data_IF_965176620842
#
_entry.id   IF_965176620842
#
_cell.length_a   1.000
_cell.length_b   1.000
_cell.length_c   1.000
_cell.angle_alpha   90.00
_cell.angle_beta   90.00
_cell.angle_gamma   90.00
#
_symmetry.space_group_name_H-M   'P 1'
#
loop_
_entity.id
_entity.type
_entity.pdbx_description
1 polymer ?
#
# COMPACT_ATOMS: atom_id res chain seq x y z
N UNK A 1 -15.86 -25.06 4.04
CA UNK A 1 -15.87 -23.44 3.18
C UNK A 1 -14.47 -23.51 2.56
N UNK A 2 -14.68 -23.94 1.29
CA UNK A 2 -13.43 -23.75 0.46
C UNK A 2 -12.63 -22.62 0.11
N UNK A 3 -10.94 -22.65 0.14
CA UNK A 3 -10.62 -21.39 0.04
C UNK A 3 -10.96 -20.01 -0.73
N UNK A 4 -11.68 -20.45 -2.39
CA UNK A 4 -11.90 -19.56 -2.71
C UNK A 4 -13.31 -18.82 -2.21
N UNK A 5 -13.97 -19.69 -1.52
CA UNK A 5 -15.07 -19.03 -0.94
C UNK A 5 -14.93 -18.26 0.47
N UNK A 6 -14.11 -18.75 1.09
CA UNK A 6 -13.24 -17.24 2.18
C UNK A 6 -12.81 -16.57 1.80
N UNK A 7 -11.60 -16.54 0.52
CA UNK A 7 -11.08 -15.41 -0.15
C UNK A 7 -12.16 -14.32 -0.62
N UNK A 8 -13.30 -14.79 -1.11
CA UNK A 8 -14.11 -13.78 -1.76
C UNK A 8 -15.14 -12.91 -0.68
N UNK A 9 -15.82 -13.92 0.11
CA UNK A 9 -16.15 -13.23 1.56
C UNK A 9 -15.45 -12.26 2.29
N UNK A 10 -13.75 -12.54 2.45
CA UNK A 10 -13.02 -11.47 3.04
C UNK A 10 -13.08 -10.27 1.98
N UNK A 11 -13.13 -10.56 0.39
CA UNK A 11 -13.23 -9.35 -0.32
C UNK A 11 -13.91 -8.67 -0.49
N UNK A 12 -15.23 -9.24 -0.45
CA UNK A 12 -16.89 -8.82 0.08
C UNK A 12 -17.19 -7.92 0.89
N UNK A 13 -16.03 -8.02 2.46
CA UNK A 13 -16.04 -7.68 3.75
C UNK A 13 -15.07 -6.42 3.49
N UNK A 14 -13.94 -6.29 3.07
CA UNK A 14 -12.94 -5.19 2.86
C UNK A 14 -13.39 -4.44 2.04
N UNK A 15 -14.42 -4.78 1.02
CA UNK A 15 -15.14 -3.34 0.11
C UNK A 15 -16.38 -2.84 0.69
N UNK A 16 -17.29 -3.60 1.66
CA UNK A 16 -18.42 -3.21 2.22
C UNK A 16 -18.38 -3.04 3.29
N UNK A 17 -17.45 -3.92 3.94
CA UNK A 17 -18.26 -3.58 5.43
C UNK A 17 -16.53 -3.74 6.37
N UNK A 18 -15.59 -3.08 5.82
CA UNK A 18 -14.02 -3.00 6.64
C UNK A 18 -13.84 -2.96 8.21
N UNK A 19 -15.38 -2.86 9.05
CA UNK A 19 -15.52 -2.96 10.47
C UNK A 19 -15.68 -4.24 10.66
N UNK A 20 -16.29 -5.31 9.67
CA UNK A 20 -16.74 -6.66 10.34
C UNK A 20 -15.77 -7.44 10.91
N UNK A 21 -16.76 -8.03 12.21
CA UNK A 21 -15.44 -8.70 13.10
C UNK A 21 -15.27 -10.08 12.83
N UNK A 22 -15.54 -10.73 11.78
CA UNK A 22 -15.53 -11.76 10.70
C UNK A 22 -13.88 -11.55 10.46
N UNK A 23 -13.28 -10.42 9.92
CA UNK A 23 -12.36 -10.33 9.15
C UNK A 23 -10.85 -10.69 9.78
N UNK A 24 -11.01 -10.52 10.84
CA UNK A 24 -9.46 -11.34 11.39
C UNK A 24 -9.77 -13.15 11.12
N UNK A 25 -10.62 -13.62 11.63
CA UNK A 25 -10.58 -15.05 11.06
C UNK A 25 -10.19 -15.19 9.94
N UNK A 26 -11.10 -14.73 8.65
CA UNK A 26 -10.80 -14.79 7.60
C UNK A 26 -9.80 -14.59 6.92
N UNK A 27 -8.77 -13.73 7.34
CA UNK A 27 -7.59 -13.55 7.60
C UNK A 27 -6.49 -14.57 7.51
N UNK A 28 -6.70 -15.07 8.86
CA UNK A 28 -6.26 -16.50 9.48
C UNK A 28 -6.33 -17.70 9.09
N UNK A 29 -7.69 -17.96 7.88
CA UNK A 29 -7.52 -19.02 7.39
C UNK A 29 -7.73 -19.12 5.69
N UNK A 30 -6.89 -17.80 5.00
CA UNK A 30 -6.98 -17.53 3.81
C UNK A 30 -5.28 -17.97 4.16
N UNK A 31 -4.37 -17.10 5.22
CA UNK A 31 -3.21 -17.38 5.49
C UNK A 31 -2.24 -18.77 5.66
N UNK A 32 -3.38 -19.43 6.47
CA UNK A 32 -3.09 -21.14 6.31
C UNK A 32 -3.05 -21.89 5.62
N UNK A 33 -4.05 -21.13 4.15
CA UNK A 33 -4.50 -22.38 3.24
C UNK A 33 -3.31 -21.62 2.16
N UNK A 34 -3.37 -20.70 1.83
CA UNK A 34 -2.38 -19.83 0.55
C UNK A 34 -1.34 -19.08 0.93
N UNK A 35 -0.38 -19.45 1.84
CA UNK A 35 1.03 -18.58 2.24
C UNK A 35 1.30 -18.10 0.73
N UNK A 36 2.16 -16.90 0.63
CA UNK A 36 2.75 -16.42 -0.40
C UNK A 36 4.27 -17.10 -0.68
N UNK A 37 4.21 -16.54 -1.66
CA UNK A 37 5.93 -17.27 -2.70
C UNK A 37 6.08 -15.91 -3.40
N UNK A 38 7.30 -15.25 -2.57
CA UNK A 38 7.51 -13.96 -4.14
C UNK A 38 8.46 -14.42 -5.03
N UNK A 39 9.41 -15.80 -4.65
CA UNK A 39 9.76 -16.24 -5.71
C UNK A 39 9.36 -16.54 -7.00
N UNK A 40 7.96 -16.42 -6.62
CA UNK A 40 7.27 -16.70 -8.12
C UNK A 40 6.30 -15.95 -8.06
N UNK A 41 5.83 -14.88 -7.05
CA UNK A 41 4.77 -14.23 -7.30
C UNK A 41 4.93 -12.86 -7.20
N UNK A 42 6.51 -12.26 -7.03
CA UNK A 42 7.55 -10.99 -6.99
C UNK A 42 6.45 -9.80 -7.92
N UNK A 43 6.33 -10.59 -9.03
CA UNK A 43 5.22 -9.38 -10.14
C UNK A 43 3.81 -8.94 -9.78
N UNK A 44 3.34 -9.83 -9.03
CA UNK A 44 2.19 -9.62 -8.86
C UNK A 44 2.01 -8.43 -7.28
N UNK A 45 2.73 -8.40 -7.03
CA UNK A 45 3.10 -7.27 -5.89
C UNK A 45 3.01 -5.98 -6.64
N UNK A 46 3.53 -5.75 -8.14
CA UNK A 46 3.60 -4.42 -9.00
C UNK A 46 2.15 -4.07 -8.56
N UNK A 47 2.25 -2.80 -8.58
CA UNK A 47 0.49 -2.10 -8.71
C UNK A 47 0.49 -0.61 -7.65
N UNK A 48 -0.86 0.00 -7.66
CA UNK A 48 -1.69 0.21 -6.82
C UNK A 48 -2.39 -0.57 -5.65
N UNK A 49 -2.18 -0.51 -4.45
CA UNK A 49 -2.91 -1.31 -3.60
C UNK A 49 -3.39 -0.04 -2.44
N UNK A 50 -4.52 -0.67 -2.24
CA UNK A 50 -5.19 0.41 -0.76
C UNK A 50 -5.71 -0.59 0.17
N UNK A 51 -5.21 0.30 1.40
CA UNK A 51 -5.19 -0.54 2.74
C UNK A 51 -7.05 -0.36 2.92
N UNK A 52 -7.70 -1.36 3.36
CA UNK A 52 -9.09 -1.55 3.63
C UNK A 52 -8.74 -2.41 4.76
N UNK A 53 -8.26 -2.52 5.78
CA UNK A 53 -8.39 -3.23 6.50
C UNK A 53 -7.05 -3.23 7.94
N UNK A 54 -6.99 -2.99 9.10
CA UNK A 54 -5.61 -3.17 9.51
C UNK A 54 -6.19 -3.69 11.14
N UNK A 55 -5.32 -4.90 11.28
CA UNK A 55 -5.80 -5.08 13.23
C UNK A 55 -5.05 -3.84 14.29
N UNK A 56 -4.21 -3.03 13.45
CA UNK A 56 -3.60 -1.76 14.67
C UNK A 56 -5.22 -1.14 14.63
N UNK A 57 -4.87 0.13 16.02
CA UNK A 57 -5.76 0.99 16.46
C UNK A 57 -5.24 2.35 16.45
N UNK A 58 -4.38 2.34 16.05
CA UNK A 58 -3.64 3.66 15.55
C UNK A 58 -4.77 4.38 14.60
N UNK A 59 -4.73 5.98 15.00
CA UNK A 59 -5.72 6.67 14.09
C UNK A 59 -5.33 6.84 12.64
N UNK A 60 -4.15 6.74 12.32
CA UNK A 60 -3.50 6.90 11.11
C UNK A 60 -3.71 5.95 9.94
N UNK A 61 -4.01 5.04 10.55
CA UNK A 61 -4.41 3.50 9.79
C UNK A 61 -5.79 3.18 9.66
N UNK A 62 -6.71 3.90 10.19
CA UNK A 62 -8.11 4.17 10.33
C UNK A 62 -8.35 4.41 8.67
N UNK A 63 -9.45 3.85 8.71
CA UNK A 63 -10.02 3.88 6.88
C UNK A 63 -10.90 4.73 7.06
N UNK A 64 -11.18 5.35 6.18
CA UNK A 64 -12.44 6.83 6.19
C UNK A 64 -12.84 6.58 4.60
N UNK A 65 -14.55 6.56 4.24
CA UNK A 65 -14.30 6.52 3.20
C UNK A 65 -14.25 7.78 2.10
N UNK A 66 -13.63 8.94 2.85
CA UNK A 66 -13.18 10.48 2.10
C UNK A 66 -11.78 10.49 2.01
N UNK A 67 -11.22 9.37 2.06
CA UNK A 67 -9.59 8.98 2.51
C UNK A 67 -9.30 7.84 1.83
N UNK A 68 -8.00 7.95 0.84
CA UNK A 68 -7.34 6.99 -0.01
C UNK A 68 -6.29 6.66 0.50
N UNK A 69 -5.79 5.17 1.32
CA UNK A 69 -5.00 5.19 2.19
C UNK A 69 -4.12 4.15 1.05
N UNK A 70 -3.23 4.50 -0.17
CA UNK A 70 -2.39 3.76 -0.90
C UNK A 70 -1.19 3.49 -0.59
N UNK A 71 -0.79 2.21 -1.48
CA UNK A 71 0.90 1.79 -1.63
C UNK A 71 0.63 1.46 -2.60
N UNK A 72 1.85 2.34 -3.35
CA UNK A 72 2.32 1.76 -4.62
C UNK A 72 3.59 1.18 -4.60
N UNK A 73 3.56 -0.46 -5.00
CA UNK A 73 5.02 -0.86 -5.39
C UNK A 73 5.11 -1.23 -6.89
N UNK A 74 6.56 -0.97 -7.16
CA UNK A 74 7.40 -1.35 -8.39
C UNK A 74 8.29 -1.94 -7.93
N UNK A 75 8.28 -3.28 -7.44
CA UNK A 75 10.00 -4.42 -7.33
C UNK A 75 10.55 -4.61 -8.23
N UNK A 76 10.31 -4.44 -9.28
CA UNK A 76 11.08 -4.15 -10.51
C UNK A 76 12.11 -3.03 -10.65
N UNK A 77 12.04 -2.10 -10.09
CA UNK A 77 12.94 -0.76 -10.28
C UNK A 77 12.86 -0.74 -8.51
N UNK A 78 12.69 -1.68 -7.77
CA UNK A 78 13.01 -1.34 -6.42
C UNK A 78 12.38 -0.04 -5.52
N UNK A 79 11.30 0.22 -6.44
CA UNK A 79 10.53 1.66 -5.09
C UNK A 79 9.11 0.87 -4.59
N UNK A 80 8.61 2.18 -3.58
CA UNK A 80 7.56 2.19 -3.14
C UNK A 80 7.21 3.18 -2.93
N UNK A 81 6.14 3.68 -2.40
CA UNK A 81 5.42 4.77 -2.17
C UNK A 81 4.25 4.24 -1.59
N UNK A 82 3.80 5.00 0.25
CA UNK A 82 3.04 4.72 0.88
C UNK A 82 1.99 6.52 1.31
N UNK A 83 0.94 6.80 0.33
CA UNK A 83 0.40 7.75 -0.07
C UNK A 83 -0.96 8.00 0.81
N UNK A 84 -0.95 8.96 1.44
CA UNK A 84 -2.36 9.12 1.89
C UNK A 84 -2.91 10.38 1.22
N UNK A 85 -4.15 10.15 1.27
CA UNK A 85 -4.75 11.71 -0.02
C UNK A 85 -6.53 11.46 0.33
N UNK A 86 -6.92 12.52 0.08
CA UNK A 86 -8.18 12.96 0.12
C UNK A 86 -9.11 11.97 -0.89
N UNK A 87 -10.08 11.49 -1.25
CA UNK A 87 -10.93 10.81 -2.35
C UNK A 87 -11.89 12.01 -3.04
N UNK A 88 -12.08 12.02 -4.08
CA UNK A 88 -13.44 12.56 -4.99
C UNK A 88 -12.41 13.61 -5.48
N UNK A 89 -13.37 14.87 -5.69
CA UNK A 89 -13.02 16.41 -6.33
C UNK A 89 -11.81 16.84 -6.24
N UNK A 90 -11.54 16.71 -4.57
CA UNK A 90 -10.26 17.26 -3.55
C UNK A 90 -9.05 16.53 -3.80
N UNK A 91 -9.19 15.12 -4.34
CA UNK A 91 -7.83 14.14 -4.46
C UNK A 91 -7.14 14.54 -4.67
N UNK A 92 -7.09 16.07 -5.67
CA UNK A 92 -5.39 16.42 -6.43
C UNK A 92 -5.21 17.11 -4.89
N UNK A 93 -6.07 17.93 -4.08
CA UNK A 93 -5.52 19.01 -3.58
C UNK A 93 -4.38 18.84 -2.49
N UNK A 94 -4.46 17.81 -1.69
CA UNK A 94 -3.30 17.71 -0.52
C UNK A 94 -3.49 16.12 -0.41
N UNK A 95 -2.24 15.73 -0.11
CA UNK A 95 -2.07 14.07 0.25
C UNK A 95 -0.71 14.25 0.80
N UNK A 96 -0.51 13.34 1.79
CA UNK A 96 0.91 12.92 2.44
C UNK A 96 1.47 11.39 1.55
N UNK A 97 2.67 11.75 1.42
CA UNK A 97 3.84 10.67 0.31
C UNK A 97 4.42 10.49 0.92
N UNK A 98 5.20 9.07 1.71
CA UNK A 98 6.24 8.59 1.80
C UNK A 98 6.80 7.50 0.65
N UNK A 99 7.94 8.05 -0.26
CA UNK A 99 8.89 7.45 -0.70
C UNK A 99 9.73 6.16 -0.44
N UNK A 100 9.83 4.86 -0.34
CA UNK A 100 10.93 4.01 -0.20
C UNK A 100 11.25 3.36 -1.30
N UNK A 101 12.90 3.52 -1.10
CA UNK A 101 12.84 1.84 -1.59
C UNK A 101 12.66 0.38 -1.23
N UNK A 102 12.37 -0.24 -1.92
CA UNK A 102 11.67 -1.82 -1.63
C UNK A 102 12.73 -2.78 -2.06
N UNK A 103 12.88 -4.05 -1.38
CA UNK A 103 13.79 -5.13 -1.66
C UNK A 103 13.40 -6.15 -1.43
N UNK A 104 13.14 -7.57 -2.24
CA UNK A 104 12.54 -8.53 -1.49
C UNK A 104 14.13 -9.58 -1.09
N UNK A 105 13.51 -9.95 0.35
CA UNK A 105 15.15 -10.26 0.96
C UNK A 105 14.64 -12.14 0.78
N UNK A 106 13.38 -12.84 1.04
CA UNK A 106 13.12 -13.80 0.82
C UNK A 106 11.72 -14.07 0.36
N UNK A 107 11.16 -15.41 0.26
CA UNK A 107 9.88 -15.98 -0.27
C UNK A 107 8.40 -15.02 0.52
N UNK A 108 8.91 -14.47 1.50
CA UNK A 108 7.79 -13.04 1.90
C UNK A 108 7.89 -12.17 2.46
N UNK A 109 9.45 -11.89 2.88
CA UNK A 109 9.83 -10.79 3.15
C UNK A 109 10.45 -9.60 2.18
N UNK A 110 9.48 -8.03 2.12
CA UNK A 110 10.12 -7.34 1.76
C UNK A 110 10.25 -5.91 2.81
N UNK A 111 11.93 -5.99 2.54
CA UNK A 111 12.38 -4.88 3.17
C UNK A 111 12.18 -3.11 2.69
N UNK A 112 11.63 -2.44 3.31
CA UNK A 112 11.35 -1.09 3.30
C UNK A 112 12.12 -0.22 3.63
N UNK A 113 13.13 0.96 2.82
CA UNK A 113 13.20 1.69 3.19
C UNK A 113 13.24 3.08 2.86
N UNK A 114 12.71 4.03 3.70
CA UNK A 114 11.89 5.32 3.73
C UNK A 114 13.13 6.12 3.42
N UNK A 115 12.95 7.04 2.49
CA UNK A 115 14.27 7.97 1.71
C UNK A 115 13.44 9.35 2.41
N UNK A 116 12.48 9.61 1.53
CA UNK A 116 11.59 10.94 1.49
C UNK A 116 10.12 10.73 2.25
N UNK A 117 9.53 11.91 2.82
CA UNK A 117 8.32 12.26 3.22
C UNK A 117 7.79 13.62 3.13
N UNK A 118 6.81 13.56 2.75
CA UNK A 118 5.63 14.93 2.48
C UNK A 118 4.86 15.23 2.12
N UNK A 119 4.86 16.46 2.09
CA UNK A 119 3.37 16.65 0.81
C UNK A 119 3.34 16.87 -0.25
N UNK A 120 2.27 16.43 -0.78
CA UNK A 120 1.95 16.35 -1.95
C UNK A 120 0.61 16.66 -2.34
N UNK A 121 0.77 17.59 -3.22
CA UNK A 121 -0.20 19.18 -3.57
C UNK A 121 -0.80 18.86 -5.06
N UNK A 122 -1.72 19.99 -5.69
CA UNK A 122 -2.35 20.17 -6.84
C UNK A 122 -1.36 19.25 -7.90
N UNK A 123 -2.00 18.82 -9.16
CA UNK A 123 -1.24 18.74 -10.50
C UNK A 123 -0.82 20.39 -11.12
N UNK A 124 -0.32 20.91 -11.55
CA UNK A 124 -0.25 22.04 -12.10
C UNK A 124 -0.80 22.17 -13.60
N UNK A 125 -1.44 22.89 -15.00
CA UNK A 125 -1.60 23.28 -15.68
C UNK A 125 0.15 22.98 -16.28
N UNK A 126 0.13 21.63 -17.17
CA UNK A 126 1.73 21.21 -17.83
C UNK A 126 1.92 20.03 -17.51
N UNK A 127 1.08 19.39 -16.49
CA UNK A 127 1.63 17.65 -15.55
C UNK A 127 2.24 17.78 -14.26
N UNK A 128 3.15 19.16 -14.00
CA UNK A 128 3.64 19.31 -12.91
C UNK A 128 2.82 18.90 -11.54
N UNK A 129 3.60 18.30 -10.77
CA UNK A 129 2.88 18.26 -9.13
C UNK A 129 3.74 19.31 -8.11
N UNK A 130 2.44 19.59 -7.41
CA UNK A 130 3.50 20.43 -6.39
C UNK A 130 3.47 19.25 -5.29
N UNK A 131 4.78 19.30 -4.99
CA UNK A 131 5.82 18.54 -3.60
C UNK A 131 6.59 19.19 -2.90
N UNK A 132 6.80 19.21 -1.70
CA UNK A 132 7.25 19.12 -0.43
C UNK A 132 7.93 18.07 0.30
N UNK A 133 8.62 17.55 -0.42
CA UNK A 133 9.17 16.18 0.26
C UNK A 133 10.56 16.07 0.86
N UNK A 134 10.69 15.82 2.19
CA UNK A 134 12.07 16.09 3.21
C UNK A 134 12.42 14.40 3.04
N UNK A 135 13.97 14.36 3.17
CA UNK A 135 14.42 13.22 3.87
C UNK A 135 14.07 12.36 4.95
N UNK A 136 13.69 11.36 5.13
CA UNK A 136 13.14 10.26 6.08
C UNK A 136 14.48 10.10 6.96
N UNK A 137 14.87 9.83 8.09
CA UNK A 137 15.69 9.66 8.59
C UNK A 137 15.40 8.17 9.21
N UNK A 138 15.24 6.85 8.15
CA UNK A 138 14.88 5.56 9.11
C UNK A 138 16.07 5.06 10.28
N UNK A 139 15.35 5.19 11.35
CA UNK A 139 16.61 4.45 12.44
C UNK A 139 16.67 3.20 12.79
N UNK A 140 15.64 2.64 11.70
CA UNK A 140 15.71 0.63 12.32
C UNK A 140 15.11 0.47 10.84
N UNK A 141 15.53 -0.76 10.13
CA UNK A 141 15.05 -1.81 9.25
C UNK A 141 13.48 -1.73 9.43
N UNK A 142 13.01 -1.57 8.47
CA UNK A 142 11.56 -1.96 8.48
C UNK A 142 11.18 -3.01 6.99
N UNK A 143 10.00 -3.78 7.56
CA UNK A 143 9.54 -4.53 6.54
C UNK A 143 8.56 -5.28 6.83
N UNK A 144 7.88 -5.91 5.54
CA UNK A 144 7.05 -6.15 5.43
C UNK A 144 6.65 -7.83 5.49
N UNK A 145 5.95 -8.57 6.09
CA UNK A 145 6.07 -10.22 5.51
C UNK A 145 4.52 -10.38 4.54
N UNK A 146 4.76 -10.43 3.55
CA UNK A 146 3.68 -10.67 2.83
C UNK A 146 3.20 -12.04 2.41
N UNK A 147 2.04 -12.42 3.39
CA UNK A 147 1.58 -13.82 4.03
C UNK A 147 0.29 -13.99 3.17
N UNK A 148 -0.04 -13.51 2.06
CA UNK A 148 -0.73 -14.15 0.77
C UNK A 148 -0.75 -12.68 -0.51
N UNK A 149 -1.25 -12.94 -1.75
CA UNK A 149 -0.77 -11.91 -2.50
C UNK A 149 -1.48 -13.18 -4.05
N UNK A 150 -2.48 -12.51 -4.00
CA UNK A 150 -3.03 -12.34 -5.87
C UNK A 150 -3.20 -11.12 -6.60
N UNK A 151 -3.77 -10.98 -7.56
CA UNK A 151 -3.87 -10.10 -8.48
C UNK A 151 -5.32 -8.93 -7.73
N UNK A 152 -5.55 -9.38 -6.91
CA UNK A 152 -6.96 -8.75 -6.17
C UNK A 152 -6.50 -8.20 -4.49
N UNK A 153 -5.90 -8.99 -4.05
CA UNK A 153 -6.12 -9.35 -2.21
C UNK A 153 -4.58 -9.63 -2.52
N UNK A 154 -4.01 -8.55 -1.10
CA UNK A 154 -2.69 -8.69 -0.70
C UNK A 154 -3.01 -8.72 0.83
N UNK A 155 -2.04 -9.73 1.52
CA UNK A 155 -2.47 -9.60 2.98
C UNK A 155 -0.74 -9.33 3.55
N UNK A 156 -0.65 -8.18 4.36
CA UNK A 156 1.07 -8.47 4.67
C UNK A 156 0.87 -7.66 6.63
N UNK A 157 1.98 -8.31 7.00
CA UNK A 157 2.22 -7.95 8.73
C UNK A 157 3.67 -6.99 8.98
N UNK A 158 3.44 -6.06 9.48
CA UNK A 158 4.48 -5.11 9.52
C UNK A 158 5.42 -5.34 10.88
N UNK A 159 6.65 -4.94 11.32
CA UNK A 159 7.45 -5.28 11.76
C UNK A 159 6.80 -5.26 13.43
N UNK A 160 5.81 -4.68 13.61
CA UNK A 160 4.73 -4.84 15.15
C UNK A 160 4.17 -5.69 14.82
N UNK A 161 4.38 -6.45 14.11
CA UNK A 161 2.81 -7.68 13.77
C UNK A 161 1.62 -7.26 13.12
N UNK A 162 1.57 -6.21 13.18
CA UNK A 162 -0.36 -5.40 12.58
C UNK A 162 0.21 -5.90 11.34
N UNK A 163 -1.35 -6.54 11.16
CA UNK A 163 -1.84 -7.03 9.90
C UNK A 163 -2.56 -6.27 9.11
N UNK A 164 -2.56 -5.89 7.74
CA UNK A 164 -2.65 -4.81 6.62
C UNK A 164 -3.52 -5.97 5.92
N UNK A 165 -5.18 -6.19 5.30
CA UNK A 165 -5.26 -6.48 4.45
C UNK A 165 -5.35 -5.11 2.75
N UNK A 166 -5.50 -5.44 2.10
CA UNK A 166 -5.51 -4.22 0.87
C UNK A 166 -5.97 -4.99 -0.37
N UNK A 167 -6.70 -4.15 -1.18
CA UNK A 167 -7.02 -4.50 -2.44
C UNK A 167 -6.62 -4.14 -3.55
N UNK A 168 -6.01 -4.26 -4.53
CA UNK A 168 -5.65 -3.72 -6.13
C UNK A 168 -6.78 -2.83 -6.29
N UNK A 169 -5.84 -1.65 -7.09
CA UNK A 169 -6.75 -0.57 -7.68
C UNK A 169 -6.35 -0.68 -8.67
N UNK A 170 -6.94 -0.93 -9.57
CA UNK A 170 -6.57 -1.18 -11.15
C UNK A 170 -7.01 -0.24 -12.29
N UNK A 171 -7.71 0.74 -11.08
CA UNK A 171 -8.12 1.92 -12.01
C UNK A 171 -7.09 3.15 -11.61
N UNK A 172 -6.23 2.58 -11.20
CA UNK A 172 -4.88 3.45 -10.98
C UNK A 172 -3.54 3.19 -11.68
N UNK A 173 -2.88 4.11 -12.41
CA UNK A 173 -1.64 3.49 -12.51
C UNK A 173 -0.34 4.17 -11.84
N UNK A 174 0.62 2.91 -11.49
CA UNK A 174 1.74 3.51 -10.68
C UNK A 174 2.65 4.33 -11.13
N UNK A 175 2.36 4.67 -12.26
CA UNK A 175 3.77 5.39 -12.73
C UNK A 175 3.46 7.02 -12.27
N UNK A 176 2.49 7.38 -12.30
CA UNK A 176 1.93 8.39 -11.73
C UNK A 176 1.96 9.02 -10.90
N UNK A 177 2.20 8.35 -9.80
CA UNK A 177 3.01 8.20 -8.48
C UNK A 177 4.69 8.31 -8.53
N UNK A 178 5.18 8.07 -9.38
CA UNK A 178 6.73 7.91 -9.34
C UNK A 178 7.46 8.83 -10.71
N UNK A 179 6.39 9.10 -11.59
CA UNK A 179 6.86 10.10 -12.45
C UNK A 179 6.54 11.78 -11.64
N UNK A 180 7.89 12.64 -11.16
CA UNK A 180 7.27 13.74 -10.92
C UNK A 180 8.81 14.14 -12.01
N UNK A 181 8.46 14.60 -13.11
CA UNK A 181 9.71 15.18 -13.49
C UNK A 181 9.60 16.58 -12.85
N UNK A 182 10.96 16.51 -11.36
CA UNK A 182 10.95 17.34 -10.16
C UNK A 182 11.81 18.47 -11.22
N UNK A 183 10.88 19.69 -11.11
CA UNK A 183 11.78 20.91 -11.98
C UNK A 183 12.40 21.01 -10.72
N UNK A 184 14.19 20.69 -10.55
CA UNK A 184 15.55 21.22 -10.00
C UNK A 184 14.97 22.54 -9.97
N UNK A 185 14.50 23.63 -9.09
CA UNK A 185 15.08 24.72 -8.64
C UNK A 185 16.53 25.01 -8.12
N UNK A 186 17.44 24.70 -9.24
CA UNK A 186 18.82 24.81 -8.72
C UNK A 186 18.36 26.46 -8.32
N UNK A 187 19.05 26.76 -6.79
CA UNK A 187 19.19 27.88 -6.15
C UNK A 187 20.08 27.86 -5.65
#
# INVERSE_FOLDING_TARGET
>A
MTVPQTRDQLIDKLQHQPKDADIPGLVGAIEAEQAADLNQDIALLAGVWELRWSSSTQPWLKQAPWLDNLQVLDPERGRGCNLLRLRGPLAAMAGISVQADIRQLDKQRVEVLFRRGGWVGPQLPGGNRLQLLREVQQSFPAWLDITVLDRQLRICRGNAGTTFALLRRDDLNLEEFFDSRVAQADA
#
